data_IF_947140010516
#
_entry.id   IF_947140010516
#
_cell.length_a   1.000
_cell.length_b   1.000
_cell.length_c   1.000
_cell.angle_alpha   90.00
_cell.angle_beta   90.00
_cell.angle_gamma   90.00
#
_symmetry.space_group_name_H-M   'P 1'
#
loop_
_entity.id
_entity.type
_entity.pdbx_description
1 polymer ?
#
# COMPACT_ATOMS: atom_id res chain seq x y z
N UNK A 1 19.79 36.99 -12.39
CA UNK A 1 20.73 35.65 -12.94
C UNK A 1 21.89 35.58 -11.85
N UNK A 2 22.61 36.31 -11.00
CA UNK A 2 23.67 35.71 -10.20
C UNK A 2 23.47 35.09 -8.69
N UNK A 3 22.56 35.42 -8.28
CA UNK A 3 22.14 34.72 -7.30
C UNK A 3 21.74 33.28 -7.62
N UNK A 4 21.05 32.76 -8.95
CA UNK A 4 21.20 31.58 -9.49
C UNK A 4 22.07 30.97 -9.46
N UNK A 5 23.14 31.21 -10.20
CA UNK A 5 24.47 30.47 -10.18
C UNK A 5 25.38 30.41 -9.67
N UNK A 6 25.05 31.18 -7.98
CA UNK A 6 25.78 31.15 -6.94
C UNK A 6 25.45 29.95 -6.15
N UNK A 7 24.20 29.17 -6.19
CA UNK A 7 23.46 28.24 -5.34
C UNK A 7 23.94 26.92 -6.53
N UNK A 8 24.28 26.81 -7.91
CA UNK A 8 24.58 25.69 -8.43
C UNK A 8 26.05 25.24 -7.76
N UNK A 9 26.85 26.18 -7.81
CA UNK A 9 28.84 26.14 -7.57
C UNK A 9 29.04 26.07 -6.19
N UNK A 10 27.82 26.44 -4.90
CA UNK A 10 27.97 26.33 -3.98
C UNK A 10 28.84 24.57 -3.24
N UNK A 11 28.98 24.49 -2.59
CA UNK A 11 29.75 23.60 -1.71
C UNK A 11 28.09 22.84 -0.69
N UNK A 12 28.17 21.74 -0.20
CA UNK A 12 27.32 20.93 0.29
C UNK A 12 26.97 21.53 1.76
N UNK A 13 27.86 22.06 2.23
CA UNK A 13 28.19 22.23 3.65
C UNK A 13 27.59 23.99 3.47
N UNK A 14 28.25 25.03 2.46
CA UNK A 14 27.75 25.92 2.47
C UNK A 14 26.10 25.90 2.34
N UNK A 15 25.82 25.19 1.37
CA UNK A 15 24.26 24.91 1.01
C UNK A 15 23.34 24.20 2.93
N UNK A 16 24.05 23.45 3.19
CA UNK A 16 23.83 23.16 4.65
C UNK A 16 23.90 24.28 5.69
N UNK A 17 24.43 25.13 5.78
CA UNK A 17 24.63 26.16 6.91
C UNK A 17 23.50 27.69 6.24
N UNK A 18 23.51 27.96 4.98
CA UNK A 18 22.29 28.65 4.45
C UNK A 18 20.94 28.21 4.64
N UNK A 19 20.20 26.79 4.50
CA UNK A 19 18.91 26.05 4.62
C UNK A 19 18.46 25.98 6.61
N UNK A 20 20.19 25.97 6.90
CA UNK A 20 19.89 26.02 8.50
C UNK A 20 19.29 27.57 8.86
N UNK A 21 20.18 28.77 8.18
CA UNK A 21 19.59 30.05 8.12
C UNK A 21 17.86 30.55 8.17
N UNK A 22 18.12 29.99 6.77
CA UNK A 22 16.66 30.18 6.20
C UNK A 22 15.66 29.19 7.06
N UNK A 23 16.14 28.32 7.56
CA UNK A 23 14.93 27.67 8.70
C UNK A 23 14.52 28.55 9.81
N UNK A 24 16.00 28.79 10.23
CA UNK A 24 15.71 29.81 11.46
C UNK A 24 15.40 31.21 11.11
N UNK A 25 15.05 31.90 10.36
CA UNK A 25 14.93 32.93 9.65
C UNK A 25 12.99 33.20 9.56
N UNK A 26 12.81 31.71 9.02
CA UNK A 26 11.39 30.94 8.99
C UNK A 26 10.70 30.77 10.28
N UNK A 27 11.65 30.04 11.37
CA UNK A 27 11.16 30.13 12.51
C UNK A 27 10.78 31.55 13.66
N UNK A 28 12.01 32.57 13.80
CA UNK A 28 10.87 33.66 14.16
C UNK A 28 10.13 34.18 13.26
N UNK A 29 10.46 34.63 11.81
CA UNK A 29 8.88 35.23 11.11
C UNK A 29 7.59 34.55 11.97
N UNK A 30 7.54 33.29 11.92
CA UNK A 30 6.05 32.62 12.72
C UNK A 30 6.21 32.52 13.93
N UNK A 31 7.16 33.43 14.71
CA UNK A 31 6.93 33.28 16.40
C UNK A 31 6.62 34.50 16.50
N UNK A 32 6.93 35.46 15.42
CA UNK A 32 6.67 37.24 15.57
C UNK A 32 4.71 37.68 15.14
N UNK A 33 4.36 36.38 14.48
CA UNK A 33 3.59 36.69 13.17
C UNK A 33 2.32 37.40 14.12
N UNK A 34 1.10 38.03 13.84
CA UNK A 34 -0.26 38.71 14.08
C UNK A 34 -0.74 37.25 13.59
N UNK A 35 -1.95 37.26 14.62
CA UNK A 35 -3.01 36.40 14.21
C UNK A 35 -3.70 36.49 13.43
N UNK A 36 -4.21 37.64 12.32
CA UNK A 36 -4.10 37.85 10.75
C UNK A 36 -3.32 37.44 9.93
N UNK A 37 -1.77 37.42 9.80
CA UNK A 37 -1.12 37.12 9.21
C UNK A 37 -1.04 35.81 9.70
N UNK A 38 -1.32 35.00 10.86
CA UNK A 38 -1.08 33.20 10.56
C UNK A 38 -2.70 32.71 10.05
N UNK A 39 -3.56 33.52 10.17
CA UNK A 39 -4.74 33.29 9.44
C UNK A 39 -4.68 33.23 7.55
N UNK A 40 -4.15 34.60 7.35
CA UNK A 40 -3.63 34.44 6.10
C UNK A 40 -2.70 33.33 5.37
N UNK A 41 -1.76 33.22 6.10
CA UNK A 41 -0.65 32.21 5.75
C UNK A 41 -1.27 31.14 5.53
N UNK A 42 -2.42 30.45 6.70
CA UNK A 42 -3.16 29.03 6.82
C UNK A 42 -3.43 29.38 5.72
N UNK A 43 -4.67 30.25 5.54
CA UNK A 43 -5.68 30.32 3.93
C UNK A 43 -4.74 29.68 2.97
N UNK A 44 -3.80 30.45 2.45
CA UNK A 44 -3.11 30.17 1.00
C UNK A 44 -2.42 28.94 1.17
N UNK A 45 -2.06 28.23 2.69
CA UNK A 45 -1.53 27.09 2.24
C UNK A 45 -2.84 25.78 2.37
N UNK A 46 -4.09 26.55 2.71
CA UNK A 46 -4.81 25.55 2.29
C UNK A 46 -5.64 25.60 0.86
N UNK A 47 -5.77 26.75 0.07
CA UNK A 47 -5.79 26.93 -1.10
C UNK A 47 -5.06 26.43 -1.79
N UNK A 48 -3.33 26.39 -2.23
CA UNK A 48 -2.56 25.63 -2.68
C UNK A 48 -2.23 24.33 -2.41
N UNK A 49 -2.55 23.73 -1.21
CA UNK A 49 -2.69 22.46 -1.48
C UNK A 49 -4.06 21.77 -1.71
N UNK A 50 -5.02 22.70 -1.65
CA UNK A 50 -6.47 21.96 -2.54
C UNK A 50 -5.86 22.03 -4.00
N UNK A 51 -5.58 23.45 -4.71
CA UNK A 51 -4.56 23.22 -5.88
C UNK A 51 -3.83 21.71 -6.35
N UNK A 52 -3.02 21.59 -5.38
CA UNK A 52 -1.90 20.49 -5.57
C UNK A 52 -2.67 19.41 -5.02
N UNK A 53 -3.75 18.63 -5.38
CA UNK A 53 -4.10 17.75 -4.69
C UNK A 53 -5.35 17.51 -5.93
N UNK A 54 -5.98 18.87 -6.48
CA UNK A 54 -7.12 19.05 -7.43
C UNK A 54 -5.78 18.74 -9.32
N UNK A 55 -4.69 19.18 -8.94
CA UNK A 55 -4.08 18.68 -10.08
C UNK A 55 -3.50 17.22 -10.55
N UNK A 56 -4.55 16.35 -11.22
CA UNK A 56 -3.67 15.02 -11.33
C UNK A 56 -2.19 14.73 -11.50
N UNK A 57 -1.66 13.88 -10.64
CA UNK A 57 -0.45 13.58 -10.90
C UNK A 57 -0.35 13.11 -12.09
N UNK A 58 0.78 14.06 -13.02
CA UNK A 58 1.44 13.49 -14.12
C UNK A 58 2.08 12.50 -13.84
N UNK A 59 1.34 10.94 -13.80
CA UNK A 59 2.06 9.73 -14.25
C UNK A 59 3.14 9.67 -14.86
N UNK A 60 4.50 8.96 -14.66
CA UNK A 60 5.45 8.66 -15.22
C UNK A 60 5.30 7.64 -16.02
N UNK A 61 4.16 6.51 -15.68
CA UNK A 61 3.29 5.12 -16.36
C UNK A 61 3.94 4.32 -16.15
N UNK A 62 4.73 4.44 -14.91
CA UNK A 62 5.08 3.62 -14.02
C UNK A 62 4.18 2.57 -13.19
N UNK A 63 3.23 3.45 -12.94
CA UNK A 63 1.41 3.25 -12.74
C UNK A 63 0.12 3.67 -12.82
N UNK A 64 -0.91 2.66 -12.57
CA UNK A 64 -2.30 3.27 -13.46
C UNK A 64 -2.84 4.33 -12.17
N UNK A 65 -2.82 5.26 -12.68
CA UNK A 65 -3.24 6.58 -11.62
C UNK A 65 -5.24 5.97 -11.23
N UNK A 66 -5.38 5.40 -11.85
CA UNK A 66 -7.12 4.79 -11.34
C UNK A 66 -6.46 3.27 -11.04
N UNK A 67 -6.82 2.84 -9.82
CA UNK A 67 -7.00 1.62 -9.22
C UNK A 67 -8.73 0.73 -9.81
N UNK A 68 -9.48 1.37 -11.05
CA UNK A 68 -10.80 0.82 -11.14
C UNK A 68 -10.09 -0.23 -11.67
N UNK A 69 -10.28 -1.70 -10.71
CA UNK A 69 -10.04 -3.15 -11.41
C UNK A 69 -11.78 -3.16 -11.26
N UNK A 70 -12.36 -3.70 -12.60
CA UNK A 70 -13.45 -4.29 -12.48
C UNK A 70 -13.36 -5.63 -11.19
N UNK A 71 -14.45 -5.35 -10.38
CA UNK A 71 -14.79 -6.57 -9.78
C UNK A 71 -14.91 -7.88 -10.32
N UNK A 72 -14.10 -8.77 -10.94
CA UNK A 72 -14.44 -9.60 -11.52
C UNK A 72 -14.78 -10.84 -10.35
N UNK A 73 -16.43 -11.19 -10.22
CA UNK A 73 -16.69 -12.44 -9.10
C UNK A 73 -16.43 -13.54 -9.77
N UNK A 74 -15.87 -14.29 -9.31
CA UNK A 74 -15.07 -15.61 -10.11
C UNK A 74 -16.37 -16.66 -9.28
N UNK A 75 -17.27 -16.21 -8.51
CA UNK A 75 -18.74 -17.11 -8.13
C UNK A 75 -17.87 -17.64 -6.55
N UNK A 76 -18.72 -18.93 -6.12
CA UNK A 76 -18.47 -19.71 -4.92
C UNK A 76 -16.96 -20.37 -4.91
N UNK A 77 -16.48 -20.22 -3.73
CA UNK A 77 -15.30 -21.57 -3.13
C UNK A 77 -15.90 -22.76 -2.80
N UNK A 78 -16.48 -23.58 -4.08
CA UNK A 78 -17.09 -24.68 -3.71
C UNK A 78 -16.64 -25.91 -3.94
N UNK A 79 -15.74 -25.73 -5.08
CA UNK A 79 -15.34 -27.15 -5.57
C UNK A 79 -13.80 -27.10 -4.44
N UNK A 80 -14.20 -28.69 -4.13
CA UNK A 80 -12.72 -29.61 -3.25
C UNK A 80 -11.80 -30.55 -4.10
N UNK A 81 -10.57 -29.84 -3.98
CA UNK A 81 -9.78 -30.57 -4.69
C UNK A 81 -9.71 -32.26 -4.00
N UNK A 82 -9.58 -33.34 -5.13
CA UNK A 82 -9.88 -34.52 -4.47
C UNK A 82 -8.36 -35.09 -3.92
N UNK A 83 -7.36 -34.16 -3.69
CA UNK A 83 -6.07 -34.81 -3.54
C UNK A 83 -5.79 -33.93 -1.90
N UNK A 84 -5.69 -32.48 -1.96
CA UNK A 84 -5.46 -31.42 -0.42
C UNK A 84 -6.60 -30.86 -0.22
N UNK A 85 -7.76 -31.46 -0.59
CA UNK A 85 -8.76 -30.94 -0.10
C UNK A 85 -9.35 -29.15 0.23
N UNK A 86 -8.51 -28.84 -0.90
CA UNK A 86 -7.97 -27.32 -0.68
C UNK A 86 -9.67 -26.28 -2.19
N UNK A 87 -10.27 -25.70 -1.84
CA UNK A 87 -11.18 -25.09 -1.96
C UNK A 87 -10.95 -24.39 -3.28
N UNK A 88 -11.73 -24.16 -4.57
CA UNK A 88 -11.01 -23.49 -5.56
C UNK A 88 -12.66 -23.03 -6.42
N UNK A 89 -12.23 -22.28 -7.38
CA UNK A 89 -13.57 -22.13 -8.18
C UNK A 89 -14.46 -23.32 -9.46
N UNK A 90 -15.60 -22.52 -9.49
CA UNK A 90 -15.95 -23.71 -10.24
C UNK A 90 -15.64 -23.52 -12.03
N UNK A 91 -15.22 -22.49 -12.07
CA UNK A 91 -14.25 -21.76 -13.40
C UNK A 91 -13.07 -22.29 -13.50
N UNK A 92 -12.32 -22.90 -12.31
CA UNK A 92 -10.98 -23.62 -12.27
C UNK A 92 -10.98 -24.76 -13.17
N UNK A 93 -12.43 -25.45 -12.69
CA UNK A 93 -12.30 -27.21 -13.23
C UNK A 93 -11.90 -27.47 -14.21
N UNK A 94 -10.86 -27.82 -15.07
CA UNK A 94 -10.66 -28.43 -16.12
C UNK A 94 -11.63 -29.50 -16.41
N UNK A 95 -12.22 -30.01 -17.65
CA UNK A 95 -12.26 -31.05 -18.22
C UNK A 95 -11.86 -32.63 -18.38
N UNK A 96 -10.81 -32.22 -18.68
CA UNK A 96 -9.78 -33.02 -18.55
C UNK A 96 -9.28 -34.01 -17.04
N UNK A 97 -9.63 -33.44 -16.09
CA UNK A 97 -8.94 -33.22 -14.57
C UNK A 97 -10.08 -33.05 -13.38
N UNK A 98 -11.72 -33.24 -13.58
CA UNK A 98 -12.51 -33.03 -12.97
C UNK A 98 -11.71 -33.35 -11.29
N UNK A 99 -11.88 -31.67 -10.29
CA UNK A 99 -11.30 -32.40 -8.85
C UNK A 99 -10.27 -32.71 -9.01
N UNK A 100 -9.15 -31.97 -10.05
CA UNK A 100 -7.69 -32.60 -10.18
C UNK A 100 -7.19 -30.95 -10.59
N UNK A 101 -6.37 -30.04 -9.56
CA UNK A 101 -6.08 -28.74 -9.44
C UNK A 101 -4.50 -28.78 -9.89
N UNK A 102 -3.63 -28.15 -10.91
CA UNK A 102 -2.22 -28.30 -10.97
C UNK A 102 -1.67 -26.97 -9.94
N UNK A 103 -2.64 -26.09 -10.24
CA UNK A 103 -2.21 -24.75 -8.93
C UNK A 103 -2.21 -25.61 -7.68
N UNK A 104 -3.07 -26.80 -6.97
CA UNK A 104 -3.15 -26.77 -5.66
C UNK A 104 -1.68 -27.81 -5.19
N UNK A 105 -1.71 -29.10 -6.42
CA UNK A 105 -1.14 -30.73 -6.01
C UNK A 105 -0.55 -30.72 -7.30
N UNK A 106 -0.19 -29.87 -8.31
CA UNK A 106 -0.10 -30.48 -9.64
C UNK A 106 -0.42 -31.70 -10.28
N UNK A 107 -2.26 -31.78 -10.39
CA UNK A 107 -2.78 -33.06 -10.02
C UNK A 107 -2.70 -34.27 -9.21
N UNK A 108 -2.31 -33.86 -8.57
CA UNK A 108 -2.11 -35.13 -6.98
C UNK A 108 -0.62 -35.49 -7.45
N UNK A 109 0.32 -34.78 -7.90
CA UNK A 109 1.80 -35.32 -7.70
C UNK A 109 2.80 -35.39 -6.83
N UNK A 110 2.16 -34.16 -6.01
CA UNK A 110 2.29 -34.38 -4.37
C UNK A 110 1.33 -34.29 -3.33
N UNK A 111 1.77 -34.71 -2.23
CA UNK A 111 0.86 -35.12 -1.00
C UNK A 111 1.24 -33.56 -0.25
N UNK A 112 0.81 -32.77 0.05
CA UNK A 112 0.66 -32.01 1.20
C UNK A 112 0.35 -33.11 2.46
N UNK A 113 0.92 -33.31 3.17
CA UNK A 113 0.82 -33.68 4.59
C UNK A 113 0.80 -32.61 5.46
N UNK A 114 -0.98 -31.70 5.57
CA UNK A 114 -0.99 -30.51 6.09
C UNK A 114 -1.16 -31.27 7.54
N UNK A 115 0.05 -30.88 8.36
CA UNK A 115 0.20 -30.48 9.89
C UNK A 115 0.28 -31.41 10.58
N UNK A 116 0.87 -32.91 9.93
CA UNK A 116 0.98 -33.65 10.52
C UNK A 116 2.09 -33.94 11.39
N UNK A 117 3.20 -33.03 11.05
CA UNK A 117 4.33 -33.11 11.71
C UNK A 117 4.73 -31.59 12.82
N UNK A 118 3.80 -30.55 12.28
CA UNK A 118 4.29 -29.46 13.00
C UNK A 118 4.13 -29.36 14.33
N UNK A 119 4.80 -28.47 14.85
CA UNK A 119 5.20 -27.97 16.31
C UNK A 119 3.86 -27.64 16.62
N UNK A 120 3.00 -28.36 17.74
CA UNK A 120 2.13 -27.82 18.43
C UNK A 120 1.66 -26.46 18.53
N UNK A 121 2.51 -25.07 18.54
CA UNK A 121 2.39 -23.94 18.62
C UNK A 121 1.90 -23.31 17.56
N UNK A 122 2.46 -24.15 16.00
CA UNK A 122 2.35 -23.73 14.82
C UNK A 122 0.95 -24.00 14.50
N UNK A 123 0.16 -25.55 15.13
CA UNK A 123 -0.91 -25.66 14.77
C UNK A 123 -1.73 -24.76 15.33
N UNK A 124 -1.84 -24.43 16.63
CA UNK A 124 -2.91 -23.06 17.08
C UNK A 124 -2.60 -22.52 16.65
N UNK A 125 -1.73 -21.50 15.67
CA UNK A 125 -2.15 -20.75 14.99
C UNK A 125 -3.03 -20.74 13.56
N UNK A 126 -3.43 -21.96 13.44
CA UNK A 126 -4.28 -22.34 11.98
C UNK A 126 -5.68 -22.81 12.61
N UNK A 127 -5.85 -23.39 13.87
CA UNK A 127 -6.90 -23.43 14.14
C UNK A 127 -7.77 -21.70 14.54
N UNK A 128 -8.55 -21.21 13.78
CA UNK A 128 -8.86 -19.98 14.08
C UNK A 128 -9.84 -20.58 14.82
N UNK A 129 -9.87 -19.56 16.18
CA UNK A 129 -11.15 -20.08 17.20
C UNK A 129 -12.06 -18.55 16.33
N UNK A 130 -13.48 -19.39 16.31
CA UNK A 130 -14.57 -18.07 15.34
C UNK A 130 -14.69 -17.35 16.26
N UNK A 131 -14.18 -17.06 17.17
CA UNK A 131 -14.55 -15.95 18.25
C UNK A 131 -13.30 -14.67 18.30
N UNK A 132 -12.79 -14.65 17.24
CA UNK A 132 -11.75 -14.11 17.40
C UNK A 132 -11.87 -12.90 16.25
N UNK A 133 -12.90 -11.95 16.61
CA UNK A 133 -13.56 -10.76 16.39
C UNK A 133 -12.69 -9.72 16.47
N UNK A 134 -13.36 -8.99 15.27
CA UNK A 134 -13.32 -7.59 15.13
C UNK A 134 -11.76 -6.80 14.25
N UNK A 135 -10.58 -7.06 14.20
CA UNK A 135 -9.47 -6.48 13.91
C UNK A 135 -9.26 -6.17 12.17
N UNK A 136 -10.42 -7.68 11.55
CA UNK A 136 -9.90 -6.99 10.40
C UNK A 136 -11.20 -6.18 9.35
N UNK A 137 -11.88 -5.69 10.03
CA UNK A 137 -13.19 -4.57 9.14
C UNK A 137 -12.67 -3.19 9.06
N UNK A 138 -11.33 -3.03 10.20
CA UNK A 138 -10.55 -1.74 9.78
C UNK A 138 -9.98 -1.05 9.15
N UNK A 139 -9.52 -2.20 7.67
CA UNK A 139 -8.49 -1.70 6.58
C UNK A 139 -9.45 -1.94 5.07
#
# INVERSE_FOLDING_TARGET
>A
MLLRRRRVIESAEAGALRRQEDAERHQRRRFLESERERSMRLQSNASANRQRRSRLPQSTGAALITRITEVNYLGELIQRCVNCGALHFPCEVKANHPGKFHECCDLGRFTLNFFESFHEELRRLFVREPDSTEEFRRN
#
